data_IF_560254124482
#
_entry.id   IF_560254124482
#
_cell.length_a   1.000
_cell.length_b   1.000
_cell.length_c   1.000
_cell.angle_alpha   90.00
_cell.angle_beta   90.00
_cell.angle_gamma   90.00
#
_symmetry.space_group_name_H-M   'P 1'
#
loop_
_entity.id
_entity.type
_entity.pdbx_description
1 polymer ?
#
# COMPACT_ATOMS: atom_id res chain seq x y z
N UNK A 1 -14.98 5.82 4.01
CA UNK A 1 -14.35 5.27 4.11
C UNK A 1 -14.48 4.02 5.03
N UNK A 2 -13.58 2.79 4.69
CA UNK A 2 -13.85 1.51 4.87
C UNK A 2 -12.93 0.97 5.83
N UNK A 3 -13.33 0.46 6.71
CA UNK A 3 -11.97 -0.52 7.92
C UNK A 3 -12.02 -1.85 6.94
N UNK A 4 -10.43 -1.45 6.85
CA UNK A 4 -9.65 -2.66 5.87
C UNK A 4 -8.94 -3.32 7.21
N UNK A 5 -9.39 -4.63 7.30
CA UNK A 5 -8.52 -5.26 8.42
C UNK A 5 -8.23 -7.26 7.86
N UNK A 6 -7.05 -7.22 8.34
CA UNK A 6 -6.41 -8.46 7.73
C UNK A 6 -5.23 -8.75 9.02
N UNK A 7 -5.52 -7.85 9.99
CA UNK A 7 -4.30 -8.13 11.08
C UNK A 7 -4.38 -6.81 11.64
N UNK A 8 -3.84 -5.84 11.30
CA UNK A 8 -3.61 -4.70 11.73
C UNK A 8 -5.49 -4.23 11.12
N UNK A 9 -5.97 -3.00 11.98
CA UNK A 9 -6.96 -2.11 12.31
C UNK A 9 -6.49 -0.87 11.04
N UNK A 10 -6.53 -1.05 9.54
CA UNK A 10 -6.35 0.58 8.92
C UNK A 10 -7.71 1.35 8.34
N UNK A 11 -7.73 2.18 8.43
CA UNK A 11 -8.57 3.38 8.34
C UNK A 11 -7.60 3.37 6.77
N UNK A 12 -8.47 2.96 5.91
CA UNK A 12 -8.23 3.46 4.40
C UNK A 12 -9.19 4.96 3.27
N UNK A 13 -8.41 5.31 2.74
CA UNK A 13 -8.47 6.10 1.97
C UNK A 13 -8.56 6.51 0.86
N UNK A 14 -9.99 6.44 -0.28
CA UNK A 14 -9.78 6.45 -1.50
C UNK A 14 -10.03 8.03 -1.78
N UNK A 15 -8.68 8.88 -2.79
CA UNK A 15 -8.33 9.93 -3.19
C UNK A 15 -8.88 9.97 -4.35
N UNK A 16 -8.72 10.83 -5.27
CA UNK A 16 -9.21 11.18 -6.87
C UNK A 16 -8.59 10.68 -7.81
N UNK A 17 -6.91 10.91 -7.16
CA UNK A 17 -6.14 10.40 -7.96
C UNK A 17 -4.62 10.15 -7.77
N UNK A 18 -3.97 9.47 -7.90
CA UNK A 18 -2.29 8.93 -7.46
C UNK A 18 -1.57 10.70 -7.07
N UNK A 19 -1.65 11.20 -7.78
CA UNK A 19 -1.44 13.08 -7.73
C UNK A 19 -1.46 13.71 -6.24
N UNK A 20 -2.70 13.25 -5.77
CA UNK A 20 -3.01 13.79 -4.94
C UNK A 20 -2.85 12.92 -3.57
N UNK A 21 -2.79 11.56 -4.24
CA UNK A 21 -1.93 10.58 -2.79
C UNK A 21 -0.29 11.16 -2.23
N UNK A 22 -0.27 11.22 -3.11
CA UNK A 22 1.47 11.63 -3.34
C UNK A 22 1.48 13.67 -2.48
N UNK A 23 0.53 14.19 -3.15
CA UNK A 23 0.58 15.68 -2.38
C UNK A 23 0.37 15.71 -1.15
N UNK A 24 -0.26 14.23 -0.37
CA UNK A 24 -0.70 14.50 1.22
C UNK A 24 0.32 14.74 2.02
N UNK A 25 -0.19 16.05 2.81
CA UNK A 25 0.86 16.15 4.16
C UNK A 25 -0.11 16.09 5.56
N UNK A 26 0.52 14.50 6.21
CA UNK A 26 -0.35 14.47 7.24
C UNK A 26 -0.05 14.94 8.42
N UNK A 27 -1.17 15.35 9.43
CA UNK A 27 -0.40 16.03 10.76
C UNK A 27 -0.36 14.96 11.47
N UNK A 28 0.75 14.50 11.51
CA UNK A 28 1.57 13.55 12.45
C UNK A 28 1.19 13.52 13.68
N UNK A 29 0.82 14.92 13.99
CA UNK A 29 0.73 14.79 15.89
C UNK A 29 -0.80 14.19 15.81
N UNK A 30 -1.61 14.60 15.30
CA UNK A 30 -3.72 14.39 14.61
C UNK A 30 -3.68 13.24 14.55
N UNK A 31 -2.80 12.52 13.82
CA UNK A 31 -2.94 11.35 13.76
C UNK A 31 -2.40 10.26 14.48
N UNK A 32 -1.89 10.55 15.48
CA UNK A 32 -1.62 9.74 17.14
C UNK A 32 -0.69 7.98 16.52
N UNK A 33 -0.90 7.33 16.81
CA UNK A 33 -1.26 6.05 16.38
C UNK A 33 -1.99 5.46 15.63
N UNK A 34 -2.94 6.06 15.13
CA UNK A 34 -3.86 5.55 13.91
C UNK A 34 -2.72 5.33 12.35
N UNK A 35 -3.36 3.98 11.99
CA UNK A 35 -2.43 3.46 10.73
C UNK A 35 -3.36 3.98 9.80
N UNK A 36 -3.26 4.81 8.71
CA UNK A 36 -3.65 5.05 7.67
C UNK A 36 -3.30 4.85 6.44
N UNK A 37 -3.84 4.21 5.63
CA UNK A 37 -3.85 3.92 3.94
C UNK A 37 -4.61 4.91 3.03
N UNK A 38 -3.80 5.15 1.98
CA UNK A 38 -4.39 6.50 1.10
C UNK A 38 -4.05 5.47 0.08
N UNK A 39 -5.19 5.22 -1.16
CA UNK A 39 -5.28 4.60 -2.54
C UNK A 39 -5.74 5.97 -3.48
N UNK A 40 -5.31 5.75 -4.24
CA UNK A 40 -5.36 6.72 -5.74
C UNK A 40 -4.97 6.44 -7.01
N UNK A 41 -6.46 6.44 -8.10
CA UNK A 41 -5.80 5.82 -9.33
C UNK A 41 -4.69 6.41 -10.25
N UNK A 42 -3.76 6.07 -10.78
CA UNK A 42 -3.09 6.48 -12.09
C UNK A 42 -4.58 6.76 -13.44
N UNK A 43 -3.75 8.07 -13.21
CA UNK A 43 -4.24 8.58 -15.03
C UNK A 43 -3.90 8.50 -16.13
N UNK A 44 -4.12 7.52 -17.43
CA UNK A 44 -3.56 7.47 -18.20
C UNK A 44 -2.96 6.34 -18.46
N UNK A 45 -2.66 5.46 -20.00
CA UNK A 45 -2.18 4.34 -20.12
C UNK A 45 -0.22 4.77 -20.23
N UNK A 46 0.76 3.35 -19.55
CA UNK A 46 1.79 3.49 -19.21
C UNK A 46 2.54 4.23 -18.24
N UNK A 47 1.70 4.07 -16.97
CA UNK A 47 2.62 4.52 -15.70
C UNK A 47 3.36 3.53 -15.01
N UNK A 48 2.93 2.32 -15.63
CA UNK A 48 3.67 1.06 -14.50
C UNK A 48 3.09 0.60 -13.40
N UNK A 49 1.74 0.86 -12.95
CA UNK A 49 1.01 0.79 -11.79
C UNK A 49 -0.26 1.49 -11.86
N UNK A 50 -1.54 1.09 -11.77
CA UNK A 50 -2.78 1.72 -12.05
C UNK A 50 -2.96 2.02 -10.74
N UNK A 51 -2.73 2.08 -9.73
CA UNK A 51 -2.64 2.36 -8.17
C UNK A 51 -1.31 3.38 -7.51
N UNK A 52 -1.68 4.43 -7.08
CA UNK A 52 -0.94 4.63 -6.00
C UNK A 52 -0.95 4.63 -4.42
N UNK A 53 -0.07 4.03 -3.71
CA UNK A 53 -0.56 4.01 -2.18
C UNK A 53 0.40 4.24 -1.47
N UNK A 54 -0.20 4.92 -0.51
CA UNK A 54 0.51 5.36 0.97
C UNK A 54 0.78 4.92 2.07
N UNK A 55 1.57 4.34 3.11
CA UNK A 55 0.66 3.94 4.64
C UNK A 55 1.26 4.98 5.85
N UNK A 56 0.80 5.15 6.43
CA UNK A 56 1.39 6.13 7.23
C UNK A 56 1.26 5.23 8.90
N UNK A 57 2.19 4.85 9.51
CA UNK A 57 2.35 4.39 10.60
C UNK A 57 2.97 4.24 12.00
N UNK A 58 2.74 5.85 12.30
CA UNK A 58 3.50 6.98 13.50
C UNK A 58 3.98 5.68 15.00
N UNK A 59 2.62 4.73 14.94
CA UNK A 59 3.19 4.19 16.27
C UNK A 59 4.12 3.19 16.22
N UNK A 60 4.65 2.96 14.66
CA UNK A 60 5.48 1.58 14.64
C UNK A 60 6.74 2.17 14.05
N UNK A 61 7.24 3.69 15.25
CA UNK A 61 8.65 3.48 15.07
C UNK A 61 8.91 4.25 13.34
N UNK A 62 8.33 4.11 12.63
CA UNK A 62 8.42 5.14 11.19
C UNK A 62 7.40 5.59 10.66
N UNK A 63 7.39 7.26 10.19
CA UNK A 63 6.20 7.99 10.24
C UNK A 63 5.33 7.00 8.89
N UNK A 64 6.21 7.02 7.92
CA UNK A 64 5.73 6.24 6.76
C UNK A 64 6.28 4.79 6.36
N UNK A 65 5.77 3.54 6.07
CA UNK A 65 6.42 2.40 5.63
C UNK A 65 5.88 2.50 3.77
N UNK A 66 7.50 2.75 3.66
CA UNK A 66 7.54 2.60 1.68
C UNK A 66 6.91 1.14 1.10
N UNK A 67 7.00 0.28 1.65
CA UNK A 67 5.75 -0.61 0.87
C UNK A 67 5.59 -1.94 1.88
N UNK A 68 3.93 -2.03 1.94
CA UNK A 68 3.55 -2.36 3.04
C UNK A 68 2.12 -3.38 2.85
N UNK A 69 3.16 -4.70 2.46
CA UNK A 69 2.08 -5.77 1.70
C UNK A 69 0.64 -6.16 2.68
N UNK A 70 0.35 -6.08 3.72
CA UNK A 70 -0.54 -6.17 4.80
C UNK A 70 -1.84 -5.00 4.03
N UNK A 71 -0.88 -3.60 4.15
CA UNK A 71 -2.33 -2.79 3.62
C UNK A 71 -2.85 -2.64 2.23
N UNK A 72 -1.85 -3.06 1.57
CA UNK A 72 -2.01 -4.03 -0.10
C UNK A 72 -2.94 -4.92 -0.17
N UNK A 73 -3.19 -5.98 0.64
CA UNK A 73 -3.90 -7.22 0.36
C UNK A 73 -5.25 -6.80 1.38
N UNK A 74 -5.07 -5.78 2.04
CA UNK A 74 -6.65 -5.18 2.28
C UNK A 74 -7.34 -4.49 1.04
N UNK A 75 -6.69 -3.21 1.02
CA UNK A 75 -6.79 -2.38 -0.07
C UNK A 75 -7.68 -3.16 -1.11
N UNK A 76 -6.91 -4.43 -1.39
CA UNK A 76 -7.49 -5.33 -2.74
C UNK A 76 -8.97 -5.64 -2.22
N UNK A 77 -9.13 -5.97 -1.14
CA UNK A 77 -10.38 -6.62 -0.87
C UNK A 77 -11.63 -5.59 -1.34
N UNK A 78 -11.06 -4.59 -0.36
CA UNK A 78 -12.38 -3.52 -0.39
C UNK A 78 -12.34 -3.63 -1.88
N UNK A 79 -11.39 -2.58 -2.69
CA UNK A 79 -11.41 -2.22 -4.23
C UNK A 79 -11.80 -3.22 -4.79
N UNK A 80 -11.49 -4.43 -4.85
CA UNK A 80 -12.10 -5.92 -5.62
C UNK A 80 -13.75 -6.02 -5.61
N UNK A 81 -13.89 -6.00 -4.62
CA UNK A 81 -15.50 -6.13 -3.79
C UNK A 81 -16.36 -5.11 -4.19
N UNK A 82 -16.08 -3.93 -3.89
CA UNK A 82 -16.78 -2.75 -4.29
C UNK A 82 -16.54 -2.24 -5.50
N UNK A 83 -16.15 -2.72 -6.80
CA UNK A 83 -15.76 -2.56 -8.25
C UNK A 83 -15.04 -1.50 -8.62
N UNK A 84 -14.37 -1.05 -7.82
CA UNK A 84 -13.34 0.20 -8.23
C UNK A 84 -11.77 -0.39 -8.65
N UNK A 85 -11.51 -1.60 -8.13
CA UNK A 85 -10.44 -2.08 -8.77
C UNK A 85 -10.84 -3.38 -9.88
N UNK A 86 -9.84 -3.83 -11.15
CA UNK A 86 -10.21 -4.95 -11.67
C UNK A 86 -9.75 -5.97 -10.85
N UNK A 87 -10.25 -7.69 -10.50
CA UNK A 87 -9.56 -8.93 -9.91
C UNK A 87 -7.89 -8.64 -10.26
N UNK A 88 -7.25 -8.12 -11.20
CA UNK A 88 -5.56 -8.02 -11.06
C UNK A 88 -5.17 -7.01 -11.59
N UNK A 89 -4.53 -5.94 -10.91
CA UNK A 89 -4.14 -4.70 -11.04
C UNK A 89 -2.62 -4.45 -10.22
N UNK A 90 -1.80 -3.47 -10.47
CA UNK A 90 -0.54 -2.51 -10.26
C UNK A 90 -0.49 -1.88 -9.04
N UNK A 91 -0.06 -1.85 -8.16
CA UNK A 91 -0.03 -0.54 -7.05
C UNK A 91 1.64 -0.28 -6.97
N UNK A 92 1.87 1.05 -7.30
CA UNK A 92 2.83 1.73 -6.83
C UNK A 92 2.97 2.11 -5.16
N UNK A 93 4.59 2.10 -4.17
CA UNK A 93 4.21 2.49 -3.29
C UNK A 93 5.58 2.82 -2.86
N UNK A 94 5.57 4.00 -1.43
CA UNK A 94 6.68 4.82 -1.28
C UNK A 94 7.42 5.63 -1.71
N UNK A 95 7.15 5.85 -3.72
CA UNK A 95 7.61 7.49 -4.24
C UNK A 95 7.55 9.11 -3.67
N UNK A 96 7.08 8.59 -2.43
CA UNK A 96 6.90 9.93 -1.63
C UNK A 96 8.28 10.20 -0.79
N UNK A 97 9.04 9.12 -0.24
CA UNK A 97 9.92 8.53 -0.09
C UNK A 97 11.26 8.40 -0.90
N UNK A 98 11.36 8.28 -2.17
CA UNK A 98 12.23 7.80 -2.81
C UNK A 98 12.56 6.38 -3.28
N UNK A 99 11.37 5.68 -3.09
CA UNK A 99 11.39 4.41 -3.37
C UNK A 99 10.38 4.08 -4.43
N UNK A 100 10.41 3.04 -4.71
CA UNK A 100 10.01 2.34 -6.19
C UNK A 100 9.04 0.75 -6.18
N UNK A 101 8.41 0.71 -5.48
CA UNK A 101 7.86 -0.87 -4.68
C UNK A 101 6.86 -0.75 -5.76
N UNK A 102 6.65 -1.61 -6.20
CA UNK A 102 6.01 -2.48 -7.40
C UNK A 102 5.16 -3.44 -6.89
N UNK A 103 3.95 -3.13 -6.47
CA UNK A 103 2.98 -4.50 -5.71
C UNK A 103 1.95 -5.04 -6.92
N UNK A 104 2.14 -6.48 -7.07
CA UNK A 104 1.10 -7.21 -8.11
C UNK A 104 -0.40 -7.77 -7.23
N UNK A 105 -1.21 -7.29 -7.25
CA UNK A 105 -2.66 -7.68 -6.91
C UNK A 105 -3.15 -9.03 -7.82
N UNK A 106 -3.63 -9.60 -6.94
CA UNK A 106 -4.75 -10.99 -7.84
C UNK A 106 -5.78 -11.09 -6.68
N UNK A 107 -6.76 -11.48 -7.37
CA UNK A 107 -7.97 -12.33 -7.06
C UNK A 107 -8.40 -13.71 -7.72
N UNK A 108 -8.14 -14.74 -6.92
CA UNK A 108 -8.22 -16.02 -7.45
C UNK A 108 -9.12 -16.74 -6.43
N UNK A 109 -10.27 -17.17 -7.14
CA UNK A 109 -11.29 -18.30 -6.16
C UNK A 109 -11.73 -17.75 -4.33
N UNK A 110 -11.78 -16.37 -5.06
CA UNK A 110 -11.94 -15.26 -3.81
C UNK A 110 -11.42 -14.86 -3.11
N UNK A 111 -9.63 -15.19 -3.18
CA UNK A 111 -8.76 -15.13 -2.33
C UNK A 111 -7.92 -13.96 -2.75
N UNK A 112 -7.69 -13.17 -2.35
CA UNK A 112 -6.08 -12.01 -2.40
C UNK A 112 -5.05 -12.55 -2.30
N UNK A 113 -4.24 -12.80 -3.56
CA UNK A 113 -2.85 -12.58 -3.65
C UNK A 113 -1.92 -11.24 -3.98
N UNK A 114 -1.10 -11.26 -3.19
CA UNK A 114 0.02 -9.77 -2.50
C UNK A 114 1.42 -10.34 -3.58
N UNK A 115 1.83 -9.92 -4.81
CA UNK A 115 3.23 -10.55 -4.96
C UNK A 115 4.03 -9.16 -5.26
N UNK A 116 5.47 -9.26 -5.02
CA UNK A 116 6.09 -8.10 -6.09
C UNK A 116 7.44 -9.00 -6.74
N UNK A 117 8.24 -8.22 -7.16
CA UNK A 117 9.68 -8.95 -7.43
C UNK A 117 10.57 -8.45 -5.97
N UNK A 118 11.53 -9.36 -5.66
CA UNK A 118 12.40 -9.09 -4.70
C UNK A 118 13.75 -9.36 -5.35
N UNK A 119 14.69 -8.74 -4.76
CA UNK A 119 16.23 -8.54 -4.73
C UNK A 119 16.89 -8.20 -3.64
N UNK A 120 17.84 -9.59 -3.36
CA UNK A 120 19.11 -10.06 -2.34
C UNK A 120 19.77 -8.72 -2.36
N UNK A 121 20.32 -7.61 -1.49
CA UNK A 121 20.88 -6.72 -1.00
C UNK A 121 21.98 -6.98 -0.11
N UNK A 122 21.80 -7.61 0.51
CA UNK A 122 23.06 -8.48 1.71
C UNK A 122 22.96 -9.95 1.52
N UNK A 123 23.75 -10.64 2.14
CA UNK A 123 23.96 -12.15 2.40
C UNK A 123 25.01 -12.10 2.94
N UNK A 124 24.24 -12.84 4.41
CA UNK A 124 25.61 -13.04 5.16
C UNK A 124 25.10 -14.56 6.29
N UNK A 125 25.87 -14.40 6.97
CA UNK A 125 26.02 -15.91 7.88
C UNK A 125 25.48 -15.17 9.61
N UNK A 126 25.17 -15.68 10.35
CA UNK A 126 24.97 -15.55 11.67
C UNK A 126 25.39 -16.97 12.43
N UNK A 127 25.97 -16.85 13.46
CA UNK A 127 26.39 -17.71 14.42
C UNK A 127 25.61 -17.74 15.82
N UNK A 128 25.15 -18.76 16.65
CA UNK A 128 24.43 -18.75 17.72
C UNK A 128 25.17 -19.45 18.74
N UNK A 129 25.63 -19.49 19.98
CA UNK A 129 26.44 -19.83 20.80
C UNK A 129 25.65 -21.52 20.82
#
# INVERSE_FOLDING_TARGET
>A
HQWVDNGPGWCALLLASAEEVLAVKPDMQALGDHRLGLIGPWRGKDRGADFEVRAFVPGLGVPEDPVTGSLNAGLAQWMIQSGRAPQQYRASQGRALGRDGLIQVAQEDQQVWIGGRCVSVIEGRVAFP
#
